data_IF_590511797737
#
_entry.id   IF_590511797737
#
_cell.length_a   1.000
_cell.length_b   1.000
_cell.length_c   1.000
_cell.angle_alpha   90.00
_cell.angle_beta   90.00
_cell.angle_gamma   90.00
#
_symmetry.space_group_name_H-M   'P 1'
#
loop_
_entity.id
_entity.type
_entity.pdbx_description
1 polymer ?
#
# COMPACT_ATOMS: atom_id res chain seq x y z
N UNK A 1 -3.72 -6.07 22.73
CA UNK A 1 -3.59 -6.84 21.81
C UNK A 1 -2.07 -8.12 21.86
N UNK A 2 -1.63 -8.00 23.62
CA UNK A 2 -0.61 -8.71 23.48
C UNK A 2 -1.56 -10.40 23.91
N UNK A 3 -2.40 -10.66 24.35
CA UNK A 3 -2.91 -12.00 24.15
C UNK A 3 -3.33 -12.45 22.77
N UNK A 4 -3.17 -11.64 21.76
CA UNK A 4 -3.47 -12.20 20.42
C UNK A 4 -2.48 -11.96 19.37
N UNK A 5 -1.07 -11.44 19.92
CA UNK A 5 -0.41 -10.91 19.04
C UNK A 5 0.03 -11.78 17.88
N UNK A 6 0.20 -13.00 18.24
CA UNK A 6 0.60 -14.36 17.88
C UNK A 6 -0.35 -14.46 16.55
N UNK A 7 -1.44 -14.22 16.44
CA UNK A 7 -2.78 -14.23 15.61
C UNK A 7 -2.44 -13.29 14.35
N UNK A 8 -1.83 -11.85 14.28
CA UNK A 8 -1.73 -11.28 13.31
C UNK A 8 -0.34 -11.03 13.14
N UNK A 9 -0.18 -10.72 11.56
CA UNK A 9 0.85 -10.06 11.09
C UNK A 9 0.72 -8.49 11.45
N UNK A 10 1.31 -7.55 11.88
CA UNK A 10 1.07 -6.58 12.36
C UNK A 10 2.00 -5.78 11.63
N UNK A 11 1.78 -4.78 11.06
CA UNK A 11 2.42 -4.00 10.04
C UNK A 11 2.14 -2.43 10.97
N UNK A 12 2.87 -1.65 11.45
CA UNK A 12 3.12 -0.12 11.64
C UNK A 12 3.84 0.85 10.94
N UNK A 13 3.78 1.92 10.56
CA UNK A 13 4.16 3.33 9.75
C UNK A 13 4.65 4.13 10.71
N UNK A 14 5.28 4.89 10.27
CA UNK A 14 5.95 6.55 9.93
C UNK A 14 5.84 7.11 9.12
N UNK A 15 5.69 8.44 10.05
CA UNK A 15 5.63 9.82 8.97
C UNK A 15 6.64 10.41 9.49
N UNK A 16 7.30 10.18 10.36
CA UNK A 16 8.79 10.93 10.55
C UNK A 16 9.83 10.48 9.59
N UNK A 17 10.49 11.79 9.35
CA UNK A 17 11.76 11.65 8.22
C UNK A 17 12.75 11.62 8.87
N UNK A 18 13.05 12.30 9.90
CA UNK A 18 14.41 11.88 10.69
C UNK A 18 14.52 10.56 11.33
N UNK A 19 15.49 10.28 11.83
CA UNK A 19 16.23 9.24 12.27
C UNK A 19 15.57 8.66 13.66
N UNK A 20 15.83 9.98 14.77
CA UNK A 20 15.42 10.43 16.00
C UNK A 20 13.56 10.62 15.94
N UNK A 21 12.86 11.24 15.24
CA UNK A 21 11.79 10.75 15.55
C UNK A 21 10.99 9.98 15.19
N UNK A 22 11.61 9.41 13.79
CA UNK A 22 11.17 8.14 13.40
C UNK A 22 11.28 6.77 14.67
N UNK A 23 12.51 7.08 15.49
CA UNK A 23 12.23 5.78 16.89
C UNK A 23 11.54 6.19 17.73
N UNK A 24 11.68 7.68 18.55
CA UNK A 24 10.16 8.10 19.57
C UNK A 24 8.76 7.46 19.03
N UNK A 25 8.46 8.00 17.43
CA UNK A 25 7.20 7.60 16.98
C UNK A 25 7.46 5.78 17.16
N UNK A 26 8.23 4.71 16.64
CA UNK A 26 8.37 3.64 16.91
C UNK A 26 8.00 3.07 18.43
N UNK A 27 8.90 3.55 19.42
CA UNK A 27 8.94 3.31 20.85
C UNK A 27 7.50 3.52 21.16
N UNK A 28 6.67 4.94 20.83
CA UNK A 28 5.41 5.44 20.80
C UNK A 28 4.12 4.74 20.25
N UNK A 29 4.53 3.90 19.31
CA UNK A 29 3.52 2.84 18.54
C UNK A 29 3.41 1.46 19.44
N UNK A 30 4.84 0.77 19.81
CA UNK A 30 5.01 -0.08 20.64
C UNK A 30 4.06 -0.44 22.18
N UNK A 31 4.36 0.96 22.61
CA UNK A 31 3.74 1.11 24.01
C UNK A 31 2.08 0.99 24.28
N UNK A 32 1.92 2.14 22.85
CA UNK A 32 0.21 2.18 22.63
C UNK A 32 0.02 0.65 22.11
N UNK A 33 0.45 -0.01 21.44
CA UNK A 33 -0.22 -1.54 20.71
C UNK A 33 0.15 -2.59 21.90
N UNK A 34 0.57 -2.17 23.27
CA UNK A 34 1.30 -3.24 24.00
C UNK A 34 2.13 -4.53 23.47
N UNK A 35 2.71 -4.27 22.84
CA UNK A 35 3.96 -5.26 22.17
C UNK A 35 5.00 -5.05 21.99
N UNK A 36 5.69 -6.23 22.44
CA UNK A 36 7.69 -6.16 22.43
C UNK A 36 7.67 -5.58 20.78
N UNK A 37 7.39 -6.38 19.88
CA UNK A 37 7.78 -6.16 18.64
C UNK A 37 6.26 -5.79 17.06
N UNK A 38 7.08 -5.56 16.06
CA UNK A 38 6.35 -5.94 14.85
C UNK A 38 6.35 -6.94 13.86
N UNK A 39 5.28 -7.12 12.70
CA UNK A 39 6.43 -8.14 11.95
C UNK A 39 6.47 -6.61 10.75
N UNK A 40 6.43 -6.02 10.54
CA UNK A 40 6.20 -4.92 9.64
C UNK A 40 6.27 -3.38 9.89
N UNK A 41 8.06 -2.87 9.55
CA UNK A 41 7.38 -1.85 9.99
C UNK A 41 8.15 -0.29 8.53
N UNK A 42 7.16 0.42 8.59
CA UNK A 42 7.37 1.10 7.15
C UNK A 42 7.47 2.76 7.50
N UNK A 43 8.34 3.24 6.53
CA UNK A 43 8.18 4.59 6.48
C UNK A 43 6.62 5.45 5.47
N UNK A 44 6.12 5.81 5.83
CA UNK A 44 4.54 6.14 5.44
C UNK A 44 4.94 7.26 4.86
N UNK A 45 3.91 7.24 3.70
CA UNK A 45 3.38 8.10 2.53
C UNK A 45 4.78 9.22 1.90
N UNK A 46 5.26 8.60 1.62
CA UNK A 46 6.47 8.74 0.37
C UNK A 46 5.44 9.55 -0.89
N UNK A 47 5.57 10.55 -1.61
CA UNK A 47 4.87 11.39 -2.20
C UNK A 47 5.92 12.02 -3.38
N UNK A 48 7.21 12.38 -2.81
CA UNK A 48 8.02 13.32 -4.28
C UNK A 48 9.52 12.63 -3.84
N UNK A 49 10.50 13.14 -4.91
CA UNK A 49 11.73 12.36 -5.01
C UNK A 49 12.12 13.24 -3.10
N UNK A 50 12.14 14.34 -2.86
CA UNK A 50 12.68 15.19 -1.83
C UNK A 50 12.07 14.31 -0.43
N UNK A 51 11.22 13.25 -0.84
CA UNK A 51 10.91 13.11 0.85
C UNK A 51 11.99 11.72 0.29
N UNK A 52 11.78 10.79 -0.88
CA UNK A 52 12.72 10.05 -0.84
C UNK A 52 13.73 9.67 -0.55
N UNK A 53 14.32 11.30 -0.52
CA UNK A 53 16.40 11.36 -0.51
C UNK A 53 15.89 11.71 1.26
N UNK A 54 15.47 12.81 1.45
CA UNK A 54 15.40 12.99 2.69
C UNK A 54 15.04 11.57 3.96
N UNK A 55 14.34 10.69 3.30
CA UNK A 55 14.30 9.44 4.21
C UNK A 55 15.37 8.56 3.74
N UNK A 56 16.08 8.38 3.06
CA UNK A 56 17.15 7.51 2.92
C UNK A 56 19.00 8.21 2.68
N UNK A 57 18.59 9.80 3.26
CA UNK A 57 20.06 9.74 3.60
C UNK A 57 20.36 9.52 5.27
N UNK A 58 21.41 10.53 5.25
CA UNK A 58 22.15 10.19 6.96
C UNK A 58 21.50 11.20 7.83
N UNK A 59 21.06 10.49 8.64
CA UNK A 59 20.57 11.02 9.85
C UNK A 59 18.69 10.43 9.52
N UNK A 60 18.21 9.91 8.26
CA UNK A 60 16.94 9.62 7.93
C UNK A 60 16.10 8.62 8.70
N UNK A 61 14.89 8.92 8.18
CA UNK A 61 14.37 7.53 9.13
C UNK A 61 14.27 6.55 8.79
N UNK A 62 14.95 6.09 7.33
CA UNK A 62 15.90 4.47 7.46
C UNK A 62 16.88 3.89 8.40
N UNK A 63 17.66 4.91 8.88
CA UNK A 63 18.31 4.13 9.71
C UNK A 63 17.70 3.79 11.01
N UNK A 64 16.52 4.20 11.13
CA UNK A 64 15.74 3.81 12.25
C UNK A 64 15.14 2.33 12.00
N UNK A 65 14.42 2.14 10.82
CA UNK A 65 14.23 0.59 10.16
C UNK A 65 15.00 0.19 10.35
N UNK A 66 16.54 0.18 10.11
CA UNK A 66 17.27 -0.47 10.04
C UNK A 66 17.98 -0.68 11.61
N UNK A 67 18.25 0.08 12.43
CA UNK A 67 18.42 -0.35 13.59
C UNK A 67 17.12 -0.75 14.82
N UNK A 68 15.82 -0.78 14.28
CA UNK A 68 14.99 -1.32 14.46
C UNK A 68 14.71 -2.91 14.01
N UNK A 69 14.88 -3.29 12.93
CA UNK A 69 15.64 -4.41 12.81
C UNK A 69 16.43 -5.11 13.24
N UNK A 70 17.67 -4.72 14.04
CA UNK A 70 18.71 -5.16 14.21
C UNK A 70 18.63 -5.43 15.77
N UNK A 71 17.76 -4.85 16.58
CA UNK A 71 16.98 -4.53 17.64
C UNK A 71 15.94 -5.71 17.78
N UNK A 72 15.56 -6.33 17.05
CA UNK A 72 14.42 -7.07 17.02
C UNK A 72 13.11 -6.68 17.52
N UNK A 73 12.89 -5.42 17.30
CA UNK A 73 11.39 -4.50 17.57
C UNK A 73 10.63 -5.07 15.87
N UNK A 74 11.11 -5.03 14.86
CA UNK A 74 10.66 -5.77 13.49
C UNK A 74 11.47 -6.53 12.79
N UNK A 75 10.19 -7.50 11.82
CA UNK A 75 11.32 -8.24 11.25
C UNK A 75 11.43 -8.21 9.95
N UNK A 76 10.54 -7.10 9.15
CA UNK A 76 10.71 -6.51 7.94
C UNK A 76 10.42 -5.06 7.77
N UNK A 77 11.08 -4.63 6.85
CA UNK A 77 10.77 -3.07 6.20
C UNK A 77 10.37 -2.82 5.30
N UNK A 78 9.67 -1.93 5.33
CA UNK A 78 8.81 -1.22 3.99
C UNK A 78 8.94 0.51 3.66
N UNK A 79 8.52 0.31 3.12
CA UNK A 79 7.79 2.16 2.40
C UNK A 79 6.59 1.95 1.82
N UNK A 80 5.56 3.34 2.30
CA UNK A 80 4.72 3.79 1.39
C UNK A 80 4.31 4.51 0.97
N UNK A 81 3.26 4.91 -0.46
CA UNK A 81 3.35 6.09 -1.01
C UNK A 81 1.84 6.35 -1.61
N UNK A 82 1.64 7.00 -2.09
CA UNK A 82 0.43 7.93 -2.48
C UNK A 82 0.83 8.35 -3.91
N UNK A 83 -0.18 8.67 -4.52
CA UNK A 83 -0.26 9.37 -6.36
C UNK A 83 0.32 8.99 -7.37
N UNK A 84 0.49 9.20 -7.96
CA UNK A 84 0.75 8.78 -9.60
C UNK A 84 2.01 8.51 -9.79
N UNK A 85 3.15 9.51 -9.45
CA UNK A 85 4.45 9.10 -9.50
C UNK A 85 4.88 7.96 -8.06
N UNK A 86 4.56 7.35 -8.03
CA UNK A 86 4.55 6.10 -6.37
C UNK A 86 4.94 5.33 -7.27
N UNK A 87 4.56 4.93 -8.03
CA UNK A 87 5.92 3.32 -8.65
C UNK A 87 6.72 3.81 -9.26
N UNK A 88 7.04 5.28 -9.60
CA UNK A 88 8.19 5.32 -10.73
C UNK A 88 8.86 6.05 -9.05
N UNK A 89 8.65 6.43 -8.12
CA UNK A 89 9.78 6.35 -6.87
C UNK A 89 10.31 5.36 -6.53
N UNK A 90 8.69 3.89 -6.16
CA UNK A 90 9.48 3.13 -5.47
C UNK A 90 10.28 2.37 -6.59
N UNK A 91 10.90 2.19 -8.07
CA UNK A 91 11.55 1.87 -8.46
C UNK A 91 12.79 2.18 -8.17
N UNK A 92 12.76 3.55 -7.60
CA UNK A 92 14.52 4.19 -7.24
C UNK A 92 14.58 3.76 -5.58
N UNK A 93 13.61 3.74 -5.01
CA UNK A 93 13.88 3.58 -3.47
C UNK A 93 14.50 1.81 -3.50
N UNK A 94 13.73 1.04 -4.10
CA UNK A 94 14.35 -0.38 -3.84
C UNK A 94 15.51 -0.78 -4.72
N UNK A 95 16.16 0.26 -5.73
CA UNK A 95 17.46 0.14 -5.98
C UNK A 95 18.22 0.67 -4.61
N UNK A 96 18.28 1.83 -3.96
CA UNK A 96 18.36 2.67 -3.06
C UNK A 96 18.58 2.10 -1.97
N UNK A 97 17.68 1.08 -1.85
CA UNK A 97 17.85 0.25 -0.15
C UNK A 97 16.60 -1.14 -0.29
N UNK A 98 17.12 -1.88 0.39
CA UNK A 98 16.54 -3.62 0.55
C UNK A 98 15.59 -3.66 1.11
N UNK A 99 14.35 -2.81 0.86
CA UNK A 99 13.28 -3.03 1.32
C UNK A 99 12.44 -4.25 1.58
N UNK A 100 12.12 -4.98 2.13
CA UNK A 100 10.86 -6.49 2.46
C UNK A 100 9.86 -5.95 1.51
N UNK A 101 9.55 -4.94 1.65
CA UNK A 101 8.26 -4.72 1.01
C UNK A 101 7.59 -3.12 0.65
N UNK A 102 6.87 -2.83 -0.80
CA UNK A 102 6.53 -1.60 -1.34
C UNK A 102 5.14 -2.03 -1.06
N UNK A 103 4.36 -0.44 -0.26
CA UNK A 103 3.03 -0.01 -0.60
C UNK A 103 2.37 0.93 -1.33
N UNK A 104 1.56 0.43 -2.52
CA UNK A 104 1.59 1.34 -3.26
C UNK A 104 -0.08 1.57 -4.03
N UNK A 105 -1.01 2.40 -4.51
CA UNK A 105 -1.90 2.28 -5.10
C UNK A 105 -1.82 1.36 -6.36
N UNK A 106 -3.07 0.51 -6.21
CA UNK A 106 -3.80 0.03 -7.56
C UNK A 106 -4.91 -0.16 -7.62
N UNK A 107 -5.52 -0.07 -9.15
CA UNK A 107 -6.41 -0.45 -9.65
C UNK A 107 -6.85 -0.16 -11.08
N UNK A 108 -7.78 -0.39 -11.06
CA UNK A 108 -8.31 -0.21 -13.02
C UNK A 108 -8.43 0.94 -13.41
N UNK A 109 -8.40 1.90 -12.56
CA UNK A 109 -8.52 3.59 -12.63
C UNK A 109 -6.89 3.81 -13.17
N UNK A 110 -6.33 3.94 -12.07
CA UNK A 110 -5.25 3.93 -12.50
C UNK A 110 -3.84 3.51 -13.01
N UNK A 111 -4.67 2.28 -13.73
CA UNK A 111 -3.79 1.24 -14.30
C UNK A 111 -4.49 1.96 -15.91
N UNK A 112 -5.26 2.59 -15.76
CA UNK A 112 -6.38 2.82 -17.57
C UNK A 112 -5.05 3.95 -17.55
N UNK A 113 -3.70 4.79 -17.38
CA UNK A 113 -3.43 5.93 -17.24
C UNK A 113 -2.12 5.35 -17.40
N UNK A 114 -1.98 5.44 -18.79
CA UNK A 114 -0.88 4.73 -19.75
C UNK A 114 0.73 5.15 -18.85
N UNK A 115 1.05 6.30 -18.39
CA UNK A 115 2.10 6.46 -17.52
C UNK A 115 2.45 5.89 -16.17
N UNK A 116 1.29 5.73 -15.53
CA UNK A 116 1.01 4.83 -14.30
C UNK A 116 1.20 3.47 -13.93
N UNK A 117 0.58 3.23 -15.57
CA UNK A 117 0.40 1.42 -15.93
C UNK A 117 1.83 1.37 -15.72
N UNK A 118 2.75 1.76 -17.30
CA UNK A 118 3.89 1.42 -17.26
C UNK A 118 4.89 1.10 -16.20
N UNK A 119 5.28 2.28 -15.23
CA UNK A 119 5.54 2.15 -14.04
C UNK A 119 5.48 1.20 -12.92
N UNK A 120 3.75 1.01 -12.72
CA UNK A 120 3.30 -0.15 -11.95
C UNK A 120 3.48 -1.38 -12.01
N UNK A 121 3.63 -1.88 -13.41
CA UNK A 121 4.27 -3.15 -14.06
C UNK A 121 5.58 -3.57 -14.14
N UNK A 122 6.47 -1.89 -13.97
CA UNK A 122 7.90 -2.18 -13.98
C UNK A 122 8.45 -2.30 -12.63
N UNK A 123 7.54 -1.84 -12.00
CA UNK A 123 7.59 -2.33 -10.03
C UNK A 123 7.57 -3.10 -9.51
N UNK A 124 6.03 -3.96 -10.25
CA UNK A 124 5.44 -5.25 -10.10
C UNK A 124 6.83 -6.30 -10.32
N UNK A 125 7.33 -5.83 -11.56
CA UNK A 125 8.22 -6.51 -11.93
C UNK A 125 9.71 -6.74 -11.08
N UNK A 126 10.24 -5.53 -10.87
CA UNK A 126 11.29 -5.48 -10.77
C UNK A 126 11.32 -6.05 -8.62
N UNK A 127 10.32 -6.01 -8.27
CA UNK A 127 9.94 -6.12 -7.13
C UNK A 127 9.92 -7.39 -7.21
N UNK A 128 9.42 -8.76 -8.18
CA UNK A 128 9.42 -9.91 -8.21
C UNK A 128 11.14 -10.52 -8.24
N UNK A 129 11.53 -9.72 -9.10
CA UNK A 129 12.84 -10.47 -9.32
C UNK A 129 13.91 -10.02 -8.19
N UNK A 130 13.24 -9.38 -6.92
CA UNK A 130 14.44 -8.77 -5.79
C UNK A 130 13.21 -9.77 -4.72
N UNK A 131 12.50 -10.41 -5.02
CA UNK A 131 11.62 -11.38 -3.75
C UNK A 131 11.07 -9.86 -2.93
N UNK A 132 10.84 -8.51 -3.36
CA UNK A 132 10.28 -7.57 -2.00
C UNK A 132 8.53 -7.91 -2.64
N UNK A 133 7.84 -7.51 -1.16
CA UNK A 133 6.52 -7.90 -0.68
C UNK A 133 5.97 -6.73 -1.36
N UNK A 134 4.96 -7.14 -2.68
CA UNK A 134 3.68 -5.74 -3.07
C UNK A 134 2.25 -6.09 -2.39
N UNK A 135 2.20 -5.18 -1.24
CA UNK A 135 1.30 -4.58 -0.68
C UNK A 135 0.70 -3.69 -1.35
N UNK A 136 -0.48 -3.86 -1.91
CA UNK A 136 -1.60 -2.80 -2.68
C UNK A 136 -2.56 -2.17 -2.01
N UNK A 137 -2.72 -1.00 -2.46
CA UNK A 137 -3.97 0.12 -1.30
C UNK A 137 -4.65 0.59 -2.35
N UNK A 138 -5.87 1.08 -2.13
CA UNK A 138 -6.75 1.40 -2.44
C UNK A 138 -7.66 0.87 -4.03
N UNK A 139 -7.47 -0.34 -4.08
CA UNK A 139 -8.07 -1.63 -4.66
C UNK A 139 -9.63 -1.21 -4.98
N UNK A 140 -10.13 -0.41 -4.10
CA UNK A 140 -11.67 -0.44 -4.28
C UNK A 140 -12.05 0.93 -4.47
N UNK A 141 -10.99 1.86 -5.00
CA UNK A 141 -11.44 3.44 -4.75
C UNK A 141 -11.81 3.70 -6.12
N UNK A 142 -13.30 4.38 -5.78
CA UNK A 142 -13.62 4.60 -7.35
C UNK A 142 -13.54 6.13 -7.65
N UNK A 143 -14.00 6.95 -7.09
CA UNK A 143 -13.59 8.58 -6.79
C UNK A 143 -12.96 9.51 -5.72
N UNK A 144 -12.98 10.60 -5.95
CA UNK A 144 -12.48 11.24 -4.34
C UNK A 144 -13.87 12.14 -4.52
N UNK A 145 -14.24 11.97 -2.84
CA UNK A 145 -15.22 12.86 -2.50
C UNK A 145 -15.86 14.01 -2.69
N UNK A 146 -14.85 15.08 -3.18
CA UNK A 146 -15.53 16.22 -3.41
C UNK A 146 -16.32 17.30 -2.54
N UNK A 147 -17.46 17.27 -3.21
CA UNK A 147 -18.83 18.03 -2.47
C UNK A 147 -19.71 17.14 -2.45
N UNK A 148 -19.43 15.46 -2.39
CA UNK A 148 -20.36 14.78 -2.09
C UNK A 148 -20.74 14.63 -0.42
N UNK A 149 -21.91 13.93 -0.47
CA UNK A 149 -21.64 13.28 1.47
C UNK A 149 -21.27 12.32 1.57
N UNK A 150 -20.50 12.22 2.14
CA UNK A 150 -19.77 10.65 2.67
C UNK A 150 -20.67 10.10 2.94
N UNK A 151 -20.64 8.79 2.90
CA UNK A 151 -21.34 7.63 3.32
C UNK A 151 -20.39 6.48 3.72
N UNK A 152 -18.96 6.79 3.56
CA UNK A 152 -18.32 6.00 4.23
C UNK A 152 -17.45 6.85 5.47
N UNK A 153 -16.45 6.02 6.18
CA UNK A 153 -15.36 6.84 6.67
C UNK A 153 -14.16 6.71 6.10
N UNK A 154 -14.31 6.15 4.72
CA UNK A 154 -13.03 6.36 3.68
C UNK A 154 -12.58 8.14 3.43
N UNK A 155 -11.41 8.77 2.82
CA UNK A 155 -11.04 9.82 2.89
C UNK A 155 -11.58 9.98 0.99
N UNK A 156 -11.43 8.63 0.40
CA UNK A 156 -12.20 8.49 -0.72
C UNK A 156 -13.34 7.93 -1.08
N UNK A 157 -14.22 7.73 -1.68
CA UNK A 157 -15.45 7.07 -2.34
C UNK A 157 -15.18 5.69 -2.56
N UNK A 158 -15.74 4.28 -1.98
CA UNK A 158 -15.25 3.31 -2.52
C UNK A 158 -16.09 2.93 -2.93
N UNK A 159 -15.82 1.60 -3.79
CA UNK A 159 -17.02 0.98 -4.38
C UNK A 159 -18.08 0.11 -2.98
N UNK A 160 -18.97 0.24 -3.58
CA UNK A 160 -20.04 0.04 -2.46
C UNK A 160 -21.07 -1.38 -2.77
N UNK A 161 -20.61 -2.10 -3.74
CA UNK A 161 -21.92 -3.17 -4.47
C UNK A 161 -20.75 -4.17 -4.20
N UNK A 162 -21.40 -5.89 -3.90
CA UNK A 162 -20.66 -6.66 -4.34
C UNK A 162 -20.33 -6.92 -5.58
N UNK A 163 -21.04 -6.15 -6.98
CA UNK A 163 -20.60 -6.72 -8.14
C UNK A 163 -19.48 -5.82 -8.18
N UNK A 164 -19.26 -4.59 -7.89
CA UNK A 164 -18.22 -3.42 -8.06
C UNK A 164 -16.95 -3.87 -7.40
N UNK A 165 -17.22 -4.69 -6.11
CA UNK A 165 -16.31 -5.00 -5.56
C UNK A 165 -15.54 -6.33 -6.09
N UNK A 166 -16.17 -6.73 -6.87
CA UNK A 166 -15.72 -8.13 -6.86
C UNK A 166 -15.09 -8.12 -7.83
N UNK A 167 -15.25 -7.23 -9.41
CA UNK A 167 -14.44 -6.56 -10.33
C UNK A 167 -12.96 -6.01 -9.94
N UNK A 168 -13.28 -5.28 -9.06
CA UNK A 168 -11.93 -4.27 -8.48
C UNK A 168 -11.09 -5.15 -7.68
N UNK A 169 -11.88 -6.10 -6.67
CA UNK A 169 -10.62 -7.03 -6.34
C UNK A 169 -10.12 -8.15 -7.43
N UNK A 170 -10.68 -8.88 -7.79
CA UNK A 170 -10.25 -9.76 -9.47
C UNK A 170 -8.99 -9.08 -10.35
N UNK A 171 -9.75 -7.87 -10.52
CA UNK A 171 -8.55 -6.48 -11.26
C UNK A 171 -6.99 -6.84 -10.27
N UNK A 172 -7.18 -6.38 -9.35
CA UNK A 172 -5.99 -6.31 -8.05
C UNK A 172 -5.44 -7.62 -8.26
N UNK A 173 -5.99 -9.06 -8.17
CA UNK A 173 -5.34 -10.08 -7.34
C UNK A 173 -5.06 -10.63 -8.89
N UNK A 174 -5.35 -10.09 -9.84
CA UNK A 174 -4.72 -10.60 -11.37
C UNK A 174 -3.55 -10.17 -11.35
N UNK A 175 -3.04 -9.49 -11.10
CA UNK A 175 -1.53 -9.39 -10.49
C UNK A 175 -0.70 -9.58 -9.98
N UNK A 176 0.15 -10.17 -9.90
CA UNK A 176 1.44 -10.57 -9.29
C UNK A 176 1.50 -9.48 -7.79
N UNK A 177 0.71 -9.59 -7.09
CA UNK A 177 0.63 -9.36 -5.31
C UNK A 177 0.63 -9.81 -4.39
N UNK A 178 1.62 -9.40 -3.54
CA UNK A 178 1.58 -10.00 -2.22
C UNK A 178 0.59 -9.86 -1.25
N UNK A 179 -0.43 -9.24 -1.29
CA UNK A 179 -1.51 -8.71 -0.60
C UNK A 179 -2.43 -7.10 -0.27
N UNK A 180 -3.63 -6.97 -0.41
CA UNK A 180 -4.44 -6.32 -0.77
C UNK A 180 -4.67 -5.33 1.09
N UNK A 181 -4.56 -4.23 1.39
CA UNK A 181 -4.46 -3.48 1.79
C UNK A 181 -6.20 -2.93 1.75
N UNK A 182 -7.16 -3.53 2.92
CA UNK A 182 -8.66 -3.27 2.41
C UNK A 182 -9.29 -1.58 3.19
N UNK A 183 -10.10 -1.06 2.36
CA UNK A 183 -10.60 0.14 3.11
C UNK A 183 -10.99 0.28 4.35
N UNK A 184 -10.47 1.07 4.91
CA UNK A 184 -11.04 1.55 6.46
C UNK A 184 -12.35 1.55 7.22
N UNK A 185 -13.33 0.87 5.93
CA UNK A 185 -14.49 0.86 6.85
C UNK A 185 -15.23 -0.40 6.72
N UNK A 186 -15.48 -0.90 8.07
CA UNK A 186 -16.05 -1.71 8.65
C UNK A 186 -17.60 -2.42 7.10
N UNK A 187 -18.50 -1.49 6.65
CA UNK A 187 -19.23 -1.62 6.18
C UNK A 187 -18.98 -2.81 4.72
N UNK A 188 -17.76 -2.14 4.16
CA UNK A 188 -17.43 -2.36 3.10
C UNK A 188 -16.52 -3.64 3.23
N UNK A 189 -15.85 -4.15 4.37
CA UNK A 189 -15.04 -5.44 4.64
C UNK A 189 -15.82 -6.79 4.72
N UNK A 190 -16.82 -6.95 4.57
CA UNK A 190 -17.27 -8.26 4.60
C UNK A 190 -17.93 -8.51 2.92
N UNK A 191 -17.66 -7.68 2.36
CA UNK A 191 -17.95 -7.78 0.39
C UNK A 191 -16.45 -8.12 0.19
N UNK A 192 -15.59 -7.26 0.65
CA UNK A 192 -14.48 -7.63 0.04
C UNK A 192 -13.60 -8.91 0.64
N UNK A 193 -13.77 -9.11 1.88
CA UNK A 193 -13.53 -10.83 2.05
C UNK A 193 -13.82 -11.45 1.16
N UNK A 194 -15.53 -11.22 0.73
CA UNK A 194 -16.14 -12.09 0.14
C UNK A 194 -15.86 -12.11 -1.26
N UNK A 195 -15.21 -11.14 -2.13
CA UNK A 195 -14.70 -10.81 -3.05
C UNK A 195 -13.15 -11.70 -3.66
N UNK A 196 -12.51 -11.69 -2.30
CA UNK A 196 -11.35 -12.14 -2.07
C UNK A 196 -11.28 -14.36 -1.79
N UNK A 197 -12.07 -14.44 -1.55
CA UNK A 197 -13.11 -16.03 -1.24
C UNK A 197 -13.17 -16.17 -2.94
N UNK A 198 -14.12 -15.62 -3.62
CA UNK A 198 -14.59 -15.80 -4.31
C UNK A 198 -13.58 -15.31 -5.98
N UNK A 199 -12.28 -15.30 -5.39
CA UNK A 199 -11.01 -14.34 -6.69
C UNK A 199 -11.60 -15.62 -7.67
N UNK A 200 -11.17 -15.00 -9.00
CA UNK A 200 -11.30 -15.79 -10.46
C UNK A 200 -10.44 -14.66 -10.83
N UNK A 201 -9.27 -15.10 -11.45
CA UNK A 201 -8.40 -14.47 -12.72
C UNK A 201 -9.08 -13.69 -13.40
N UNK A 202 -8.72 -13.15 -13.90
CA UNK A 202 -9.09 -11.91 -15.53
C UNK A 202 -8.26 -12.33 -16.54
N UNK A 203 -8.72 -12.70 -17.62
CA UNK A 203 -7.94 -12.48 -18.57
C UNK A 203 -7.08 -11.23 -19.02
N UNK A 204 -6.36 -10.96 -20.26
CA UNK A 204 -5.81 -10.35 -20.87
C UNK A 204 -7.04 -9.14 -21.06
N UNK A 205 -7.96 -9.49 -21.93
CA UNK A 205 -9.20 -9.02 -22.81
C UNK A 205 -9.92 -8.25 -21.62
N UNK A 206 -10.45 -8.83 -20.23
CA UNK A 206 -11.37 -8.73 -19.02
C UNK A 206 -10.29 -7.33 -18.33
N UNK A 207 -8.99 -7.32 -18.38
CA UNK A 207 -8.20 -6.47 -17.45
C UNK A 207 -8.44 -5.11 -18.36
N UNK A 208 -8.00 -5.68 -19.72
CA UNK A 208 -8.15 -4.30 -20.96
C UNK A 208 -9.38 -3.66 -20.73
N UNK A 209 -10.21 -4.01 -20.97
CA UNK A 209 -12.05 -3.85 -20.97
C UNK A 209 -12.13 -2.87 -19.59
N UNK A 210 -11.43 -2.91 -18.41
CA UNK A 210 -11.58 -2.39 -17.02
C UNK A 210 -10.87 -1.15 -16.81
N UNK A 211 -9.35 -1.61 -17.81
CA UNK A 211 -8.53 -0.33 -17.83
C UNK A 211 -9.03 0.94 -18.72
N UNK A 212 -9.94 0.55 -19.74
CA UNK A 212 -10.60 1.29 -21.19
C UNK A 212 -11.42 2.37 -20.06
N UNK A 213 -12.34 1.12 -19.26
CA UNK A 213 -12.91 2.36 -18.50
C UNK A 213 -12.76 2.82 -17.46
N UNK A 214 -11.16 2.57 -17.19
CA UNK A 214 -10.64 3.31 -16.15
C UNK A 214 -10.02 4.82 -16.14
N UNK A 215 -10.37 4.42 -17.53
CA UNK A 215 -9.74 5.88 -18.68
C UNK A 215 -10.28 7.07 -18.09
N UNK A 216 -12.05 6.95 -18.38
CA UNK A 216 -12.80 8.15 -18.18
C UNK A 216 -13.58 8.00 -16.51
N UNK A 217 -12.73 7.68 -15.44
CA UNK A 217 -12.88 7.61 -14.32
C UNK A 217 -12.38 9.00 -13.51
N UNK A 218 -12.67 9.68 -12.70
CA UNK A 218 -12.50 10.39 -11.69
C UNK A 218 -11.35 10.13 -10.86
N UNK A 219 -10.01 10.65 -11.13
CA UNK A 219 -8.59 10.20 -10.38
C UNK A 219 -9.50 10.60 -8.67
N UNK A 220 -8.10 9.72 -8.06
CA UNK A 220 -8.44 10.19 -6.36
C UNK A 220 -7.01 10.76 -6.22
N UNK A 221 -6.25 10.94 -6.97
CA UNK A 221 -5.19 11.68 -6.61
C UNK A 221 -4.77 13.30 -8.03
#
# INVERSE_FOLDING_TARGET
MKRERQRFFLGCKTLERTADAAWNDLQTSLNRLQVDQLDLYQIHAITSQEELDTVLMKGGAIETLVKAKEEGLTQYLGITGHGMQTPALFLQAIQRFDFDTVMFPLNYGLMGQEAYRKDALALIEACQQRNVGRMIIKSIAQAPWQERPKTHTTWYEPYHTPVTIQEAINFVLSHDVTGVCIAGDITVMPMVLQACEQFSPLSEDEQNALMERGKTMEMIF
#
